data_IF_564358809005
#
_entry.id   IF_564358809005
#
_cell.length_a   1.000
_cell.length_b   1.000
_cell.length_c   1.000
_cell.angle_alpha   90.00
_cell.angle_beta   90.00
_cell.angle_gamma   90.00
#
_symmetry.space_group_name_H-M   'P 1'
#
loop_
_entity.id
_entity.type
_entity.pdbx_description
1 polymer ?
#
# COMPACT_ATOMS: atom_id res chain seq x y z
N UNK A 1 -13.81 28.45 -13.66
CA UNK A 1 -14.14 26.51 -14.09
C UNK A 1 -14.22 26.57 -15.17
N UNK A 2 -13.78 25.82 -15.69
CA UNK A 2 -14.19 24.81 -16.96
C UNK A 2 -15.35 23.90 -16.55
N UNK A 3 -16.39 23.58 -17.40
CA UNK A 3 -17.33 22.81 -17.55
C UNK A 3 -17.47 21.75 -17.10
N UNK A 4 -15.69 20.96 -17.11
CA UNK A 4 -15.91 20.05 -16.45
C UNK A 4 -15.58 19.88 -14.70
N UNK A 5 -15.14 21.03 -14.51
CA UNK A 5 -15.10 21.32 -12.78
C UNK A 5 -16.20 21.58 -12.56
N UNK A 6 -17.64 22.00 -13.50
CA UNK A 6 -18.98 22.17 -12.31
C UNK A 6 -19.53 21.30 -12.78
N UNK A 7 -19.43 20.29 -13.82
CA UNK A 7 -19.74 18.61 -13.48
C UNK A 7 -19.44 18.16 -12.61
N UNK A 8 -18.09 18.16 -12.24
CA UNK A 8 -17.78 17.13 -11.05
C UNK A 8 -18.43 17.49 -9.89
N UNK A 9 -18.07 19.07 -9.45
CA UNK A 9 -18.84 19.60 -8.48
C UNK A 9 -20.41 18.85 -8.52
N UNK A 10 -20.90 19.78 -9.14
CA UNK A 10 -22.40 18.89 -9.38
C UNK A 10 -23.06 17.43 -9.24
N UNK A 11 -21.64 16.32 -9.76
CA UNK A 11 -21.76 15.12 -9.22
C UNK A 11 -21.07 15.11 -7.68
N UNK A 12 -20.24 15.89 -7.73
CA UNK A 12 -19.82 15.28 -5.66
C UNK A 12 -21.33 15.59 -4.88
N UNK A 13 -21.25 17.00 -5.42
CA UNK A 13 -22.82 17.51 -4.89
C UNK A 13 -24.15 16.29 -4.56
N UNK A 14 -24.48 16.10 -5.91
CA UNK A 14 -25.56 15.35 -6.42
C UNK A 14 -25.59 13.86 -5.71
N UNK A 15 -24.40 13.70 -4.99
CA UNK A 15 -24.36 12.17 -4.36
C UNK A 15 -23.74 12.03 -2.74
N UNK A 16 -24.20 13.75 -2.35
CA UNK A 16 -23.77 13.79 -1.23
C UNK A 16 -22.00 13.37 -0.80
N UNK A 17 -21.31 13.18 -1.71
CA UNK A 17 -20.37 12.46 -1.41
C UNK A 17 -19.22 13.71 -0.68
N UNK A 18 -18.35 12.90 0.30
CA UNK A 18 -17.32 14.19 1.38
C UNK A 18 -16.18 13.72 0.99
N UNK A 19 -15.41 14.22 0.55
CA UNK A 19 -14.24 15.44 0.52
C UNK A 19 -13.61 15.37 1.91
N UNK A 20 -12.96 13.71 2.25
CA UNK A 20 -12.51 13.76 3.40
C UNK A 20 -11.32 14.95 4.54
N UNK A 21 -10.66 15.28 5.65
CA UNK A 21 -9.32 15.89 5.77
C UNK A 21 -8.33 15.15 5.11
N UNK A 22 -7.19 15.91 4.96
CA UNK A 22 -5.71 14.98 4.77
C UNK A 22 -4.61 15.14 5.50
N UNK A 23 -3.93 14.04 6.19
CA UNK A 23 -2.89 13.99 6.61
C UNK A 23 -1.50 13.71 6.29
N UNK A 24 -0.33 14.51 6.45
CA UNK A 24 0.83 13.87 6.42
C UNK A 24 1.30 14.96 4.79
N UNK A 25 0.41 16.24 4.90
CA UNK A 25 0.24 16.98 3.41
C UNK A 25 -1.25 17.35 2.96
N UNK A 26 -1.09 18.61 2.48
CA UNK A 26 -2.39 18.51 1.47
C UNK A 26 -2.51 18.84 0.10
N UNK A 27 -1.16 18.43 -0.68
CA UNK A 27 -1.01 18.38 -1.74
C UNK A 27 -0.36 17.02 -2.31
N UNK A 28 -1.02 16.45 -3.43
CA UNK A 28 -0.63 14.99 -4.07
C UNK A 28 -0.03 15.19 -5.53
N UNK A 29 0.04 16.69 -6.22
CA UNK A 29 1.24 16.79 -7.29
C UNK A 29 1.51 17.97 -7.50
N UNK A 30 3.14 18.24 -8.04
CA UNK A 30 3.86 19.41 -7.74
C UNK A 30 4.51 19.32 -9.39
N UNK A 31 4.75 20.40 -9.75
CA UNK A 31 5.19 20.48 -11.19
C UNK A 31 6.80 20.29 -11.26
N UNK A 32 7.12 19.80 -9.94
CA UNK A 32 8.84 19.53 -10.33
C UNK A 32 9.71 21.00 -10.46
N UNK A 33 9.80 21.95 -10.25
CA UNK A 33 10.54 22.87 -10.95
C UNK A 33 11.35 24.04 -9.50
N UNK A 34 11.84 24.71 -10.15
CA UNK A 34 12.69 25.32 -8.92
C UNK A 34 11.88 26.02 -7.80
N UNK A 35 10.78 26.32 -8.07
CA UNK A 35 9.52 27.08 -7.42
C UNK A 35 8.05 26.26 -8.27
N UNK A 36 7.74 25.28 -7.34
CA UNK A 36 7.03 24.28 -7.78
C UNK A 36 5.40 25.02 -7.91
N UNK A 37 4.65 25.17 -8.61
CA UNK A 37 3.57 25.06 -8.41
C UNK A 37 2.89 23.60 -7.85
N UNK A 38 1.93 23.68 -7.06
CA UNK A 38 1.29 22.45 -5.91
C UNK A 38 -0.11 22.15 -6.11
N UNK A 39 -0.46 21.41 -6.27
CA UNK A 39 -2.09 21.32 -6.01
C UNK A 39 -2.81 19.75 -5.60
N UNK A 40 -3.89 19.94 -4.88
CA UNK A 40 -4.48 18.51 -4.63
C UNK A 40 -5.51 18.53 -5.59
N UNK A 41 -5.42 17.54 -6.68
CA UNK A 41 -6.04 16.55 -7.71
C UNK A 41 -6.46 15.24 -7.52
N UNK A 42 -5.38 14.62 -5.97
CA UNK A 42 -6.16 13.05 -6.07
C UNK A 42 -6.54 13.28 -4.70
N UNK A 43 -7.57 12.54 -4.68
CA UNK A 43 -8.81 12.75 -3.54
C UNK A 43 -9.83 11.36 -3.19
N UNK A 44 -10.04 11.09 -2.07
CA UNK A 44 -10.96 10.01 -1.75
C UNK A 44 -12.35 10.56 -1.53
N UNK A 45 -13.22 10.45 -2.36
CA UNK A 45 -14.79 10.75 -2.19
C UNK A 45 -15.33 9.82 -1.46
N UNK A 46 -15.85 9.78 -0.66
CA UNK A 46 -16.79 8.70 0.38
C UNK A 46 -18.12 9.01 0.76
N UNK A 47 -19.24 7.91 0.23
CA UNK A 47 -20.79 8.32 0.90
C UNK A 47 -20.62 8.77 2.63
N UNK A 48 -21.81 9.44 2.99
CA UNK A 48 -21.89 9.41 4.30
C UNK A 48 -22.02 8.15 4.96
N UNK A 49 -22.61 6.97 4.49
CA UNK A 49 -23.14 5.52 4.86
C UNK A 49 -21.36 5.11 4.98
N UNK A 50 -20.24 5.53 4.20
CA UNK A 50 -19.21 4.90 4.50
C UNK A 50 -18.29 5.22 5.67
N UNK A 51 -18.61 6.46 5.77
CA UNK A 51 -17.78 7.43 7.14
C UNK A 51 -18.49 7.05 8.45
N UNK A 52 -19.78 6.61 7.88
CA UNK A 52 -20.43 6.19 9.43
C UNK A 52 -20.06 4.73 9.84
N UNK A 53 -19.78 4.41 9.11
CA UNK A 53 -19.16 1.99 9.01
C UNK A 53 -17.92 2.47 9.83
N UNK A 54 -16.82 3.43 9.12
CA UNK A 54 -15.33 3.37 9.55
C UNK A 54 -15.44 4.81 10.14
N UNK A 55 -15.70 5.12 11.48
CA UNK A 55 -15.43 6.23 12.13
C UNK A 55 -14.20 6.72 12.45
N UNK A 56 -12.98 6.26 11.91
CA UNK A 56 -11.42 6.70 11.95
C UNK A 56 -11.12 6.74 10.62
N UNK A 57 -11.80 7.02 9.88
CA UNK A 57 -11.39 7.26 8.10
C UNK A 57 -10.92 8.25 8.66
N UNK A 58 -9.31 8.15 7.96
CA UNK A 58 -8.44 9.37 7.24
C UNK A 58 -8.08 9.11 6.35
N UNK A 59 -7.94 10.17 5.38
CA UNK A 59 -7.13 10.17 4.13
C UNK A 59 -5.84 10.46 4.70
N UNK A 60 -4.33 9.93 3.86
CA UNK A 60 -2.90 9.93 4.40
C UNK A 60 -2.06 10.58 3.27
N UNK A 61 -1.91 11.97 2.72
CA UNK A 61 -0.40 11.88 1.54
C UNK A 61 0.45 11.45 2.36
N UNK A 62 1.00 10.28 1.20
CA UNK A 62 2.80 9.60 1.75
C UNK A 62 3.67 10.38 1.18
N UNK A 63 4.63 10.19 1.85
CA UNK A 63 5.85 11.35 1.53
C UNK A 63 6.01 10.75 0.04
N UNK A 64 6.48 11.78 -0.81
CA UNK A 64 6.66 11.61 -2.07
C UNK A 64 7.80 10.91 -2.33
N UNK A 65 8.03 10.00 -3.98
CA UNK A 65 9.44 9.71 -4.58
C UNK A 65 9.05 10.83 -5.44
N UNK A 66 10.50 10.20 -6.78
CA UNK A 66 10.75 11.10 -7.51
C UNK A 66 10.22 11.57 -8.73
N UNK A 67 8.38 11.35 -8.43
CA UNK A 67 7.57 11.55 -8.99
C UNK A 67 6.78 13.02 -8.51
N UNK A 68 6.03 13.18 -10.06
CA UNK A 68 5.17 14.78 -9.56
C UNK A 68 4.09 14.83 -9.04
N UNK A 69 3.56 13.37 -8.71
CA UNK A 69 2.53 12.59 -7.95
C UNK A 69 2.89 12.37 -6.81
N UNK A 70 2.38 12.66 -5.50
CA UNK A 70 2.36 11.85 -4.48
C UNK A 70 1.73 10.52 -3.79
N UNK A 71 1.55 9.14 -3.92
CA UNK A 71 0.42 8.67 -3.03
C UNK A 71 -0.45 8.71 -2.06
N UNK A 72 -1.53 8.72 -2.35
CA UNK A 72 -2.56 8.63 -1.15
C UNK A 72 -2.95 7.31 -0.79
N UNK A 73 -3.25 7.42 0.73
CA UNK A 73 -3.74 6.40 1.08
C UNK A 73 -4.92 6.62 1.99
N UNK A 74 -5.64 5.68 2.21
CA UNK A 74 -6.88 5.61 3.00
C UNK A 74 -7.17 4.88 4.12
N UNK A 75 -6.54 4.92 5.44
CA UNK A 75 -6.65 4.55 6.42
C UNK A 75 -7.96 4.72 7.53
N UNK A 76 -8.88 2.78 7.52
CA UNK A 76 -9.99 2.99 7.59
C UNK A 76 -9.82 2.64 9.54
N UNK A 77 -8.85 3.51 10.43
CA UNK A 77 -8.72 3.27 11.57
C UNK A 77 -8.36 1.81 12.31
N UNK A 78 -7.47 1.04 11.46
CA UNK A 78 -7.09 -0.24 11.98
C UNK A 78 -7.85 -1.27 11.40
N UNK A 79 -8.60 -1.82 10.47
CA UNK A 79 -9.22 -2.75 9.85
C UNK A 79 -7.89 -3.80 9.90
N UNK A 80 -8.39 -4.34 10.88
CA UNK A 80 -7.97 -5.56 11.31
C UNK A 80 -7.01 -6.35 10.01
N UNK A 81 -5.65 -5.84 9.97
CA UNK A 81 -4.61 -6.61 8.80
C UNK A 81 -4.71 -7.64 8.98
N UNK A 82 -5.67 -8.93 8.80
CA UNK A 82 -5.62 -10.19 8.32
C UNK A 82 -3.98 -10.18 7.95
N UNK A 83 -3.16 -10.78 8.48
CA UNK A 83 -2.29 -11.13 7.37
C UNK A 83 -2.10 -11.77 6.55
N UNK A 84 -1.98 -10.70 5.44
CA UNK A 84 -1.86 -11.23 4.28
C UNK A 84 -1.61 -12.51 3.58
N UNK A 85 -1.73 -13.39 2.57
CA UNK A 85 -0.96 -14.56 2.64
C UNK A 85 0.59 -13.95 2.18
N UNK A 86 1.37 -14.72 2.61
CA UNK A 86 2.95 -14.48 1.96
C UNK A 86 2.67 -14.81 0.59
N UNK A 87 2.99 -14.28 -0.05
CA UNK A 87 3.26 -14.11 -1.67
C UNK A 87 4.62 -14.33 -1.93
N UNK A 88 5.44 -15.30 -2.95
CA UNK A 88 6.06 -15.33 -3.71
C UNK A 88 6.60 -14.46 -4.61
N UNK A 89 7.01 -13.57 -4.48
CA UNK A 89 7.31 -12.61 -5.63
C UNK A 89 8.16 -12.77 -6.63
N UNK A 90 7.98 -12.77 -8.16
CA UNK A 90 8.61 -13.99 -9.16
C UNK A 90 9.99 -12.76 -9.56
N UNK A 91 10.37 -11.75 -8.87
CA UNK A 91 11.20 -10.80 -9.12
C UNK A 91 12.37 -11.32 -8.56
N UNK A 92 12.06 -12.06 -7.13
CA UNK A 92 13.09 -12.35 -6.24
C UNK A 92 13.89 -13.27 -6.97
N UNK A 93 13.56 -14.39 -7.91
CA UNK A 93 14.36 -15.17 -8.91
C UNK A 93 15.39 -14.61 -9.48
N UNK A 94 15.39 -13.36 -9.78
CA UNK A 94 16.18 -12.74 -10.92
C UNK A 94 17.15 -11.25 -9.80
N UNK A 95 16.50 -11.47 -8.21
CA UNK A 95 17.50 -10.62 -7.81
C UNK A 95 18.78 -11.17 -6.90
N UNK A 96 19.87 -11.02 -7.13
CA UNK A 96 20.99 -11.13 -6.66
C UNK A 96 21.19 -11.50 -5.31
N UNK A 97 22.00 -12.71 -5.35
CA UNK A 97 22.15 -13.13 -3.75
C UNK A 97 21.21 -13.75 -3.61
N UNK A 98 19.83 -13.92 -4.13
CA UNK A 98 18.36 -14.95 -4.08
C UNK A 98 18.39 -16.36 -3.57
N UNK A 99 19.40 -17.06 -4.84
CA UNK A 99 19.67 -18.29 -5.11
C UNK A 99 20.68 -18.85 -3.71
N UNK A 100 21.91 -18.18 -3.52
CA UNK A 100 22.32 -17.98 -2.14
C UNK A 100 22.07 -17.86 -0.66
N UNK A 101 20.95 -16.81 -0.48
CA UNK A 101 20.12 -16.84 0.45
C UNK A 101 19.55 -18.93 1.15
N UNK A 102 18.48 -18.60 -0.60
CA UNK A 102 17.55 -20.00 -0.66
C UNK A 102 18.35 -21.44 0.01
N UNK A 103 19.41 -21.90 -1.10
CA UNK A 103 20.90 -22.48 -0.53
C UNK A 103 21.02 -22.55 0.77
N UNK A 104 21.47 -21.39 1.42
CA UNK A 104 22.09 -21.32 3.20
C UNK A 104 20.97 -21.23 3.83
N UNK A 105 19.88 -20.91 3.38
CA UNK A 105 18.28 -21.27 4.82
C UNK A 105 18.15 -22.76 4.60
N UNK A 106 18.31 -23.48 3.61
CA UNK A 106 17.89 -24.82 3.18
C UNK A 106 18.84 -25.77 3.70
N UNK A 107 20.19 -25.27 3.78
CA UNK A 107 21.31 -26.31 4.28
C UNK A 107 21.52 -25.76 6.30
N UNK A 108 20.78 -24.48 6.65
CA UNK A 108 20.90 -24.12 7.81
C UNK A 108 20.09 -25.27 8.48
N UNK A 109 19.00 -25.84 8.38
CA UNK A 109 17.78 -26.36 8.99
C UNK A 109 17.96 -27.77 8.88
N UNK A 110 18.32 -28.16 10.53
CA UNK A 110 17.94 -29.48 10.97
C UNK A 110 16.99 -29.68 11.40
N UNK A 111 15.81 -30.56 10.73
CA UNK A 111 14.39 -30.87 10.54
C UNK A 111 14.46 -32.56 10.94
N UNK A 112 14.48 -32.85 11.69
CA UNK A 112 13.57 -34.23 12.31
C UNK A 112 12.07 -34.78 12.02
N UNK A 113 11.75 -35.91 11.57
CA UNK A 113 10.57 -36.05 11.17
C UNK A 113 9.99 -36.74 9.87
N UNK A 114 8.86 -37.18 9.71
CA UNK A 114 9.00 -37.86 8.23
C UNK A 114 9.35 -37.12 7.12
N UNK A 115 9.14 -37.24 5.85
CA UNK A 115 9.62 -36.47 5.08
C UNK A 115 8.62 -35.16 4.38
N UNK A 116 7.54 -35.41 4.06
CA UNK A 116 6.22 -34.51 4.34
C UNK A 116 6.65 -33.51 5.50
N UNK A 117 6.83 -33.83 6.87
CA UNK A 117 6.59 -32.44 8.04
C UNK A 117 7.99 -32.04 7.59
N UNK A 118 9.50 -33.10 7.42
CA UNK A 118 10.84 -32.07 7.21
C UNK A 118 10.03 -30.85 5.94
N UNK A 119 9.93 -31.08 4.84
CA UNK A 119 9.57 -30.47 3.69
C UNK A 119 8.26 -28.97 3.84
N UNK A 120 7.32 -29.53 4.72
CA UNK A 120 6.81 -28.69 5.29
C UNK A 120 7.53 -27.51 6.09
N UNK A 121 8.22 -27.85 6.99
CA UNK A 121 8.75 -27.24 8.22
C UNK A 121 9.74 -26.17 7.75
N UNK A 122 11.08 -27.04 6.50
CA UNK A 122 11.90 -26.26 5.90
C UNK A 122 10.99 -24.94 4.85
N UNK A 123 9.86 -24.98 4.33
CA UNK A 123 9.23 -24.17 3.37
C UNK A 123 8.80 -23.01 4.14
N UNK A 124 8.36 -23.83 5.50
CA UNK A 124 7.93 -22.12 6.56
C UNK A 124 9.07 -21.43 6.93
N UNK A 125 10.30 -22.35 7.29
CA UNK A 125 11.27 -21.36 7.65
C UNK A 125 12.09 -20.59 6.69
N UNK A 126 11.68 -21.17 5.57
CA UNK A 126 12.55 -20.34 4.80
C UNK A 126 11.44 -19.08 4.27
N UNK A 127 10.35 -19.03 4.39
CA UNK A 127 9.30 -18.06 4.58
C UNK A 127 9.29 -16.82 5.17
N UNK A 128 9.92 -17.02 6.64
CA UNK A 128 10.50 -16.38 7.44
C UNK A 128 11.80 -15.41 6.90
N UNK A 129 12.28 -16.79 6.43
CA UNK A 129 13.98 -15.87 5.70
C UNK A 129 13.62 -14.87 4.50
N UNK A 130 12.87 -15.17 4.04
CA UNK A 130 12.33 -14.41 2.59
C UNK A 130 11.66 -13.43 2.73
N UNK A 131 10.68 -13.34 4.35
CA UNK A 131 10.34 -11.77 4.81
C UNK A 131 11.70 -10.74 5.53
N UNK A 132 12.47 -11.39 6.07
CA UNK A 132 13.54 -10.39 6.57
C UNK A 132 14.58 -10.20 5.61
N UNK A 133 14.69 -10.57 4.01
CA UNK A 133 15.79 -10.19 2.96
C UNK A 133 14.91 -9.22 2.24
#
# INVERSE_FOLDING_TARGET
MSDAMRDFSAFIDSRSLIDLPMEGGIFTWSSGRDQPSMSRIDRFLVSTDWEEHFPHLTQICLPGSVFDHRPISLDCGGVNRNKGPFRFENMWLEAPGFRELVEGCWQSFEIRGNPNFILARKLKLLKESLKDW
#
